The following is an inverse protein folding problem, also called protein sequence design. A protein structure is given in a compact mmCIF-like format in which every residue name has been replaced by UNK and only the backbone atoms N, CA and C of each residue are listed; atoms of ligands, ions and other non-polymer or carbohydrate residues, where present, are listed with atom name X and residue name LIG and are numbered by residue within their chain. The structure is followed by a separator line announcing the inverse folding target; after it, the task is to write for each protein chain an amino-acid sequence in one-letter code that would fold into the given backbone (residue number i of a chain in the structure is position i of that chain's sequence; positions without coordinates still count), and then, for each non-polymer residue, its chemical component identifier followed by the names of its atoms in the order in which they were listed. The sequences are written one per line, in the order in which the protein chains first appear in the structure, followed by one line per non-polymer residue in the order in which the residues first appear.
data_IF_202722071644
#
_entry.id   IF_202722071644
#
_cell.length_a   1.000
_cell.length_b   1.000
_cell.length_c   1.000
_cell.angle_alpha   90.00
_cell.angle_beta   90.00
_cell.angle_gamma   90.00
#
_symmetry.space_group_name_H-M   'P 1'
#
loop_
_entity.id
_entity.type
_entity.pdbx_description
1 polymer ?
#
# COMPACT_ATOMS: atom_id res chain seq x y z
N UNK A 1 11.96 26.90 6.06
CA UNK A 1 12.40 25.39 6.44
C UNK A 1 11.34 24.49 5.56
N UNK A 2 12.70 23.06 4.89
CA UNK A 2 12.12 22.31 4.33
C UNK A 2 10.73 21.67 4.44
N UNK A 3 9.47 21.41 4.50
CA UNK A 3 8.70 20.66 4.71
C UNK A 3 9.08 19.17 4.07
N UNK A 4 9.16 18.22 4.71
CA UNK A 4 9.21 16.99 4.65
C UNK A 4 7.78 16.39 3.93
N UNK A 5 7.54 15.75 3.10
CA UNK A 5 6.20 15.25 2.84
C UNK A 5 6.04 13.68 3.93
N UNK A 6 4.48 13.81 3.89
CA UNK A 6 4.00 12.89 5.17
C UNK A 6 3.28 12.08 4.10
N UNK A 7 3.50 10.58 4.52
CA UNK A 7 2.89 9.63 3.67
C UNK A 7 1.84 9.39 5.22
N UNK A 8 0.22 9.29 5.32
CA UNK A 8 -0.26 8.92 6.31
C UNK A 8 -1.33 7.53 5.50
N UNK A 9 -1.19 6.37 7.07
CA UNK A 9 -1.82 5.50 6.56
C UNK A 9 -2.95 5.47 7.80
N UNK A 10 -4.18 5.01 7.23
CA UNK A 10 -5.39 5.19 8.81
C UNK A 10 -5.99 3.67 8.24
N UNK A 11 -6.36 2.81 8.77
CA UNK A 11 -7.04 1.81 8.74
C UNK A 11 -8.42 1.44 9.81
N UNK A 12 -9.57 1.32 9.16
CA UNK A 12 -10.87 0.53 9.99
C UNK A 12 -11.28 -0.25 9.41
N UNK A 13 -12.14 -1.11 10.00
CA UNK A 13 -12.73 -2.37 9.88
C UNK A 13 -12.81 -2.70 8.36
N UNK A 14 -13.07 -2.10 7.66
CA UNK A 14 -13.94 -2.08 6.27
C UNK A 14 -13.16 -1.43 4.87
N UNK A 15 -11.64 -0.27 5.66
CA UNK A 15 -11.45 0.28 4.49
C UNK A 15 -9.68 0.82 5.19
N UNK A 16 -8.87 0.51 4.05
CA UNK A 16 -7.57 1.39 4.31
C UNK A 16 -7.47 2.27 3.51
N UNK A 17 -7.09 3.67 4.13
CA UNK A 17 -6.93 5.18 3.56
C UNK A 17 -5.73 5.01 3.63
N UNK A 18 -5.17 5.79 2.03
CA UNK A 18 -3.48 6.35 2.05
C UNK A 18 -3.42 7.58 1.53
N UNK A 19 -2.86 8.31 2.46
CA UNK A 19 -2.90 10.18 1.99
C UNK A 19 -1.61 10.68 2.37
N UNK A 20 -1.29 11.34 0.67
CA UNK A 20 -0.17 11.81 0.69
C UNK A 20 -0.21 13.35 1.38
N UNK A 21 1.43 14.04 1.12
CA UNK A 21 0.65 15.77 2.20
C UNK A 21 2.22 16.33 1.77
N UNK A 22 2.12 17.05 1.13
CA UNK A 22 3.27 18.27 1.10
C UNK A 22 3.01 19.42 0.79
N UNK A 23 3.21 20.48 1.81
CA UNK A 23 2.84 21.68 1.92
C UNK A 23 1.56 21.72 2.06
N UNK A 24 0.69 22.43 1.16
CA UNK A 24 -0.31 22.60 1.44
C UNK A 24 -1.54 21.67 0.48
N UNK A 25 -0.83 20.94 0.04
CA UNK A 25 -1.30 19.73 -1.35
C UNK A 25 -1.75 18.11 -0.71
N UNK A 26 -2.55 17.53 -1.23
CA UNK A 26 -2.71 16.51 -0.66
C UNK A 26 -3.35 15.85 -1.12
N UNK A 27 -2.79 14.34 -1.64
CA UNK A 27 -3.67 13.19 -2.46
C UNK A 27 -4.02 11.81 -1.32
N UNK A 28 -5.54 11.33 -1.80
CA UNK A 28 -5.94 10.29 -0.96
C UNK A 28 -6.65 9.14 -1.51
N UNK A 29 -5.91 8.43 -1.27
CA UNK A 29 -7.00 7.04 -1.61
C UNK A 29 -7.42 6.04 -0.85
N UNK A 30 -8.70 5.54 -1.23
CA UNK A 30 -9.14 4.02 -0.19
C UNK A 30 -9.36 3.04 -0.91
N UNK A 31 -8.80 2.08 -0.07
CA UNK A 31 -8.93 0.92 -0.50
C UNK A 31 -10.12 0.21 0.48
N UNK A 32 -11.26 -0.01 -0.48
CA UNK A 32 -12.64 -1.12 0.37
C UNK A 32 -12.03 -2.27 0.60
N UNK A 33 -11.94 -2.65 1.43
CA UNK A 33 -11.76 -4.22 1.86
C UNK A 33 -12.42 -5.30 1.36
N UNK A 34 -13.74 -4.77 1.83
CA UNK A 34 -14.99 -5.74 1.35
C UNK A 34 -14.97 -6.07 0.15
N UNK A 35 -15.06 -5.27 -0.91
CA UNK A 35 -15.06 -5.00 -2.22
C UNK A 35 -13.92 -5.88 -2.74
N UNK A 36 -12.74 -5.48 -2.74
CA UNK A 36 -11.47 -6.00 -3.08
C UNK A 36 -11.06 -7.48 -2.81
N UNK A 37 -11.57 -7.99 -1.80
CA UNK A 37 -11.69 -9.53 -1.11
C UNK A 37 -13.02 -9.97 -1.63
N UNK A 38 -14.04 -9.57 -1.77
CA UNK A 38 -15.35 -10.78 -2.41
C UNK A 38 -14.49 -10.84 -3.57
N UNK A 39 -13.90 -9.90 -4.75
CA UNK A 39 -13.44 -10.20 -5.94
C UNK A 39 -12.54 -11.39 -5.88
N UNK A 40 -11.43 -11.27 -5.09
CA UNK A 40 -10.39 -12.10 -5.21
C UNK A 40 -10.75 -13.55 -4.61
N UNK A 41 -11.78 -13.52 -3.70
CA UNK A 41 -12.78 -15.08 -3.23
C UNK A 41 -12.87 -15.58 -4.66
N UNK A 42 -13.93 -14.40 -5.34
CA UNK A 42 -14.60 -14.96 -6.97
C UNK A 42 -13.74 -15.53 -7.39
N UNK A 43 -12.08 -15.27 -7.67
CA UNK A 43 -11.08 -15.77 -8.92
C UNK A 43 -10.48 -16.37 -8.24
N UNK A 44 -10.89 -16.81 -7.23
CA UNK A 44 -9.74 -17.52 -6.54
C UNK A 44 -8.01 -17.30 -6.38
N UNK A 45 -8.26 -15.84 -6.28
CA UNK A 45 -7.11 -15.46 -5.89
C UNK A 45 -6.06 -15.39 -4.54
N UNK A 46 -5.15 -15.17 -4.01
CA UNK A 46 -4.71 -15.19 -2.92
C UNK A 46 -4.67 -13.61 -2.05
N UNK A 47 -5.46 -13.73 -1.37
CA UNK A 47 -6.14 -12.21 -0.94
C UNK A 47 -4.59 -11.52 -0.47
N UNK A 48 -4.21 -12.10 0.79
CA UNK A 48 -2.79 -11.31 1.29
C UNK A 48 -1.63 -11.15 0.40
N UNK A 49 -1.78 -11.69 -0.80
CA UNK A 49 -0.55 -11.07 -1.94
C UNK A 49 -1.30 -10.33 -3.05
N UNK A 50 -2.68 -10.47 -3.00
CA UNK A 50 -3.14 -9.17 -3.97
C UNK A 50 -3.51 -8.14 -3.09
N UNK A 51 -3.52 -8.15 -1.62
CA UNK A 51 -3.58 -6.96 -1.08
C UNK A 51 -2.06 -6.11 -1.15
N UNK A 52 -1.28 -6.73 -1.03
CA UNK A 52 -0.08 -6.38 -0.69
C UNK A 52 0.41 -5.67 -2.74
N UNK A 53 0.28 -6.27 -3.47
CA UNK A 53 0.36 -5.72 -4.72
C UNK A 53 -0.45 -4.23 -4.72
N UNK A 54 -2.06 -4.06 -4.28
CA UNK A 54 -3.01 -2.96 -4.47
C UNK A 54 -2.41 -2.11 -3.53
N UNK A 55 -1.83 -2.34 -2.40
CA UNK A 55 -1.49 -1.48 -1.40
C UNK A 55 -0.15 -0.78 -1.83
N UNK A 56 0.58 -1.41 -2.55
CA UNK A 56 2.04 -0.78 -3.29
C UNK A 56 1.54 0.46 -4.50
N UNK A 57 0.65 -0.64 -5.12
CA UNK A 57 -0.22 0.56 -6.44
C UNK A 57 -0.43 1.72 -6.12
N UNK A 58 -1.39 1.49 -4.73
CA UNK A 58 -1.98 2.82 -4.02
C UNK A 58 -0.99 3.60 -3.72
N UNK A 59 -0.47 3.42 -2.90
CA UNK A 59 1.29 4.27 -2.51
C UNK A 59 1.69 4.69 -3.41
N UNK A 60 1.77 4.37 -4.74
CA UNK A 60 2.23 4.87 -5.73
C UNK A 60 1.80 5.70 -6.28
N UNK A 61 0.01 5.67 -6.48
CA UNK A 61 -0.85 6.42 -7.33
C UNK A 61 -0.78 7.71 -6.41
N UNK A 62 -1.06 7.57 -4.75
CA UNK A 62 -0.91 8.66 -4.31
C UNK A 62 -0.14 9.30 -4.26
N UNK A 63 1.36 9.06 -4.46
CA UNK A 63 2.23 10.32 -4.19
C UNK A 63 2.43 10.45 -5.59
N UNK A 64 2.13 9.96 -6.71
CA UNK A 64 2.43 10.63 -7.88
C UNK A 64 1.58 11.88 -8.07
N UNK A 65 0.25 11.97 -7.74
CA UNK A 65 -0.72 12.89 -6.95
C UNK A 65 -0.02 14.30 -6.83
N UNK A 66 0.35 14.21 -5.70
CA UNK A 66 1.47 15.27 -5.17
C UNK A 66 2.60 15.47 -5.46
N UNK A 67 3.13 14.67 -6.30
CA UNK A 67 4.48 14.68 -6.66
C UNK A 67 5.06 13.52 -7.30
N UNK A 68 5.02 13.94 -9.05
CA UNK A 68 5.38 12.90 -9.99
C UNK A 68 6.76 12.28 -9.90
N UNK A 69 6.89 11.05 -9.55
CA UNK A 69 8.39 10.46 -9.57
C UNK A 69 8.54 9.29 -10.30
N UNK A 70 9.86 8.95 -11.05
CA UNK A 70 9.77 8.11 -11.73
C UNK A 70 10.29 6.58 -10.95
N UNK A 71 10.64 7.08 -9.53
CA UNK A 71 11.14 5.48 -8.78
C UNK A 71 10.33 5.80 -7.35
N UNK A 72 9.88 5.00 -6.84
CA UNK A 72 9.36 4.59 -5.31
C UNK A 72 10.19 3.33 -4.54
N UNK A 73 10.68 3.54 -3.95
CA UNK A 73 11.30 2.33 -3.18
C UNK A 73 10.27 2.47 -1.72
N UNK A 74 9.76 1.29 -1.67
CA UNK A 74 9.01 1.03 -0.60
C UNK A 74 9.53 -0.39 0.23
N UNK A 75 9.48 -0.11 1.77
CA UNK A 75 10.18 -1.40 2.63
C UNK A 75 9.44 -1.16 3.63
N UNK A 76 8.84 -2.62 3.63
CA UNK A 76 7.49 -3.11 4.80
C UNK A 76 7.86 -4.29 5.55
N UNK A 77 7.76 -4.28 6.74
CA UNK A 77 7.40 -5.96 7.18
C UNK A 77 6.28 -6.77 6.97
N UNK A 78 5.82 -7.81 6.46
CA UNK A 78 4.58 -8.55 6.80
C UNK A 78 4.86 -9.67 7.74
N UNK A 79 4.11 -9.90 8.85
CA UNK A 79 4.15 -11.23 9.19
C UNK A 79 2.36 -11.28 9.49
N UNK A 80 1.95 -12.90 9.24
CA UNK A 80 0.95 -13.41 8.54
C UNK A 80 1.11 -14.85 9.16
N UNK A 81 -0.55 -15.40 9.62
CA UNK A 81 -0.71 -16.72 9.71
C UNK A 81 -0.49 -17.92 9.18
N UNK A 82 0.11 -17.50 8.19
CA UNK A 82 0.23 -18.67 7.10
C UNK A 82 1.38 -18.00 5.99
N UNK A 83 1.83 -18.79 4.93
CA UNK A 83 2.03 -18.49 3.74
C UNK A 83 1.13 -17.57 3.13
N UNK A 84 1.59 -16.45 2.93
CA UNK A 84 0.80 -15.31 2.04
C UNK A 84 0.06 -15.68 0.89
N UNK A 85 -0.04 -16.64 0.61
CA UNK A 85 -0.95 -17.71 -0.79
C UNK A 85 -2.22 -18.39 0.24
N UNK A 86 -1.83 -18.57 1.47
CA UNK A 86 -2.89 -18.99 2.20
C UNK A 86 -3.50 -17.93 3.88
N UNK A 87 -2.84 -17.59 3.82
CA UNK A 87 -3.17 -16.20 4.91
C UNK A 87 -4.24 -15.48 4.98
N UNK A 88 -5.06 -16.35 6.48
CA UNK A 88 -6.63 -15.13 6.47
C UNK A 88 -5.94 -13.80 7.76
N UNK A 89 -5.45 -13.92 8.12
CA UNK A 89 -4.32 -12.63 8.27
C UNK A 89 -3.14 -12.57 8.30
N UNK A 90 -3.00 -10.69 8.65
CA UNK A 90 -1.44 -10.26 7.89
C UNK A 90 -1.38 -9.02 8.75
N UNK A 91 -0.34 -8.79 9.29
CA UNK A 91 0.60 -7.57 9.73
C UNK A 91 1.12 -6.70 8.91
N UNK A 92 1.44 -5.59 8.97
CA UNK A 92 2.39 -4.59 7.92
C UNK A 92 2.46 -3.77 8.56
N UNK A 93 4.25 -3.46 8.62
CA UNK A 93 5.10 -2.72 9.06
C UNK A 93 5.77 -1.72 8.07
N UNK A 94 4.98 -0.55 7.56
CA UNK A 94 5.49 0.51 6.71
C UNK A 94 6.85 1.18 7.06
N UNK A 95 8.50 0.36 6.84
CA UNK A 95 9.52 1.20 7.39
C UNK A 95 9.95 2.40 6.59
N UNK A 96 9.88 2.26 5.20
CA UNK A 96 10.62 3.42 4.50
C UNK A 96 9.61 3.88 3.13
N UNK A 97 9.48 4.84 2.89
CA UNK A 97 9.05 5.27 1.19
C UNK A 97 9.93 6.44 1.11
N UNK A 98 10.69 6.27 -0.42
CA UNK A 98 11.10 7.16 -0.67
C UNK A 98 10.88 7.56 -2.47
N UNK A 99 10.63 8.61 -2.77
CA UNK A 99 10.23 9.04 -4.08
C UNK A 99 10.85 9.69 -4.71
N UNK A 100 11.83 9.14 -5.43
CA UNK A 100 13.41 10.01 -6.83
C UNK A 100 13.68 10.72 -5.42
N UNK A 101 14.45 10.13 -4.44
CA UNK A 101 15.66 10.44 -3.58
C UNK A 101 15.05 11.34 -2.19
N UNK A 102 13.57 11.62 -2.36
CA UNK A 102 12.78 12.24 -1.68
C UNK A 102 11.90 11.31 -0.44
N UNK A 103 12.65 11.35 1.13
CA UNK A 103 12.02 10.36 2.15
C UNK A 103 10.99 10.88 2.39
N UNK A 104 9.75 10.32 2.66
CA UNK A 104 8.32 10.37 3.23
C UNK A 104 8.21 10.04 4.81
N UNK A 105 8.42 10.85 5.52
CA UNK A 105 7.44 10.57 6.86
C UNK A 105 6.34 10.54 6.85
N UNK A 106 6.19 8.43 7.83
CA UNK A 106 5.56 8.02 7.88
C UNK A 106 4.29 8.02 9.51
N UNK A 107 3.23 7.93 9.02
CA UNK A 107 2.25 8.22 10.01
C UNK A 107 0.98 7.59 10.07
N UNK A 108 1.00 6.63 11.20
CA UNK A 108 -0.05 5.23 11.04
C UNK A 108 1.10 3.91 10.33
N UNK A 109 2.35 3.76 10.92
CA UNK A 109 3.24 2.77 10.12
C UNK A 109 2.65 1.54 10.06
N UNK A 110 1.69 1.34 11.48
CA UNK A 110 1.57 -0.27 11.08
C UNK A 110 -0.06 -0.51 11.47
N UNK A 111 -0.17 -1.96 10.51
CA UNK A 111 -1.68 -1.84 10.76
C UNK A 111 -1.92 -3.39 10.22
N UNK A 112 -3.03 -3.88 11.09
CA UNK A 112 -3.54 -5.76 10.50
C UNK A 112 -4.94 -5.65 9.62
N UNK A 113 -4.95 -6.71 8.65
CA UNK A 113 -5.62 -7.41 8.53
C UNK A 113 -6.11 -8.86 8.96
N UNK A 114 -7.35 -9.11 9.04
CA UNK A 114 -8.24 -10.31 9.57
C UNK A 114 -9.39 -10.59 8.79
N UNK A 115 -9.33 -11.64 8.64
CA UNK A 115 -10.65 -12.45 7.75
C UNK A 115 -10.47 -12.20 6.57
N UNK A 116 -9.25 -11.91 6.12
CA UNK A 116 -8.64 -11.41 4.27
C UNK A 116 -9.34 -12.93 3.45
N UNK A 117 -9.06 -14.42 4.29
CA UNK A 117 -9.45 -15.49 3.14
C UNK A 117 -10.46 -16.36 4.43
N UNK A 118 -11.55 -16.98 3.65
CA UNK A 118 -12.16 -17.94 4.73
C UNK A 118 -11.16 -18.98 4.83
N UNK A 119 -11.43 -19.39 6.13
CA UNK A 119 -10.70 -20.45 6.87
C UNK A 119 -11.12 -21.83 6.99
N UNK A 120 -10.66 -22.67 6.01
CA UNK A 120 -11.07 -24.01 6.11
C UNK A 120 -11.16 -24.97 7.48
N UNK A 121 -12.00 -26.22 7.90
CA UNK A 121 -11.55 -26.52 8.84
C UNK A 121 -10.19 -27.38 8.95
N UNK A 122 -9.39 -27.33 8.03
CA UNK A 122 -8.14 -27.64 7.96
C UNK A 122 -7.08 -26.87 7.78
N UNK A 123 -7.22 -25.70 8.63
CA UNK A 123 -6.72 -24.79 8.55
C UNK A 123 -5.17 -24.88 9.70
N UNK A 124 -4.22 -25.49 9.55
CA UNK A 124 -2.99 -24.84 10.16
C UNK A 124 -2.45 -23.91 10.05
N UNK A 125 -2.33 -23.07 11.43
CA UNK A 125 -1.61 -21.65 11.47
C UNK A 125 -0.35 -22.24 11.23
N UNK A 126 0.45 -21.55 10.57
CA UNK A 126 1.96 -20.94 10.43
C UNK A 126 2.49 -19.70 10.44
N UNK A 127 2.93 -19.72 11.43
CA UNK A 127 3.93 -18.02 11.74
C UNK A 127 4.71 -17.83 10.78
N UNK A 128 4.39 -16.69 9.20
CA UNK A 128 5.15 -16.64 8.17
C UNK A 128 5.88 -15.16 8.99
N UNK A 129 6.63 -14.61 8.55
CA UNK A 129 7.51 -13.59 8.52
C UNK A 129 8.09 -13.04 7.38
N UNK A 130 8.63 -12.04 6.65
CA UNK A 130 8.99 -11.37 5.24
C UNK A 130 8.98 -10.09 5.99
N UNK A 131 10.56 -9.52 4.98
CA UNK A 131 10.36 -8.14 4.46
C UNK A 131 10.44 -7.67 3.09
N UNK A 132 9.58 -6.95 2.44
CA UNK A 132 9.97 -6.39 0.79
C UNK A 132 10.73 -5.14 1.09
N UNK A 133 11.31 -5.03 -0.32
CA UNK A 133 12.00 -4.24 -0.72
C UNK A 133 11.85 -3.72 -1.71
N UNK A 134 10.83 -3.54 -2.11
CA UNK A 134 10.16 -2.92 -3.57
C UNK A 134 10.50 -1.57 -4.13
N UNK A 135 10.96 -1.54 -5.47
CA UNK A 135 11.58 -0.58 -6.15
C UNK A 135 10.46 -0.69 -7.75
N UNK A 136 9.47 0.30 -7.64
CA UNK A 136 8.64 0.77 -8.13
C UNK A 136 8.17 2.38 -9.39
N UNK A 137 8.64 1.14 -11.00
CA UNK A 137 9.09 2.53 -11.76
C UNK A 137 7.54 2.62 -12.04
N UNK A 138 7.92 4.33 -12.67
CA UNK A 138 6.76 4.82 -13.47
C UNK A 138 6.88 5.36 -14.72
N UNK A 139 6.44 4.68 -15.59
CA UNK A 139 6.62 4.77 -17.07
C UNK A 139 6.69 6.10 -17.83
N UNK A 140 7.18 7.26 -18.23
CA UNK A 140 7.24 7.81 -18.88
C UNK A 140 6.00 8.94 -19.31
N UNK A 141 5.45 7.73 -20.13
CA UNK A 141 4.24 8.78 -20.84
C UNK A 141 2.96 8.42 -19.34
N UNK A 142 3.35 7.76 -18.37
CA UNK A 142 2.05 7.97 -17.23
C UNK A 142 2.63 9.06 -16.55
N UNK A 143 3.95 9.60 -16.47
CA UNK A 143 5.04 10.36 -15.40
C UNK A 143 4.43 11.84 -15.86
N UNK A 144 4.20 11.62 -17.41
CA UNK A 144 3.89 12.95 -17.93
C UNK A 144 2.42 13.60 -17.90
N UNK A 145 1.64 12.65 -17.78
CA UNK A 145 0.39 12.79 -17.79
C UNK A 145 0.49 13.32 -15.95
N UNK A 146 1.03 13.15 -15.12
CA UNK A 146 0.96 13.63 -13.73
C UNK A 146 1.39 14.78 -13.71
N UNK A 147 2.57 14.89 -14.51
CA UNK A 147 2.87 16.65 -14.40
C UNK A 147 2.61 17.43 -14.90
N UNK A 148 1.17 16.83 -16.35
CA UNK A 148 0.62 17.87 -16.53
C UNK A 148 -0.42 18.21 -15.84
N UNK A 149 -0.77 17.55 -14.92
CA UNK A 149 -2.42 17.69 -14.36
C UNK A 149 -1.59 18.34 -12.99
N UNK A 150 -0.60 18.42 -12.26
CA UNK A 150 0.57 19.35 -11.34
C UNK A 150 0.43 20.67 -11.68
N UNK A 151 0.46 20.75 -13.18
CA UNK A 151 0.98 22.24 -13.38
C UNK A 151 -0.76 22.78 -14.14
N UNK A 152 -1.62 22.37 -13.59
CA UNK A 152 -2.93 22.92 -13.68
C UNK A 152 -3.96 23.42 -12.54
N UNK A 153 -2.85 22.97 -11.43
CA UNK A 153 -3.74 23.59 -9.96
C UNK A 153 -2.75 24.88 -9.42
#
# INVERSE_FOLDING_TARGET
MAVSPVLVIKTDDSVVSVRARLYDDFAEHNIVLNSVITYWWANNMPPALKFLELFDSVIKRTINEIMPHKNLKLKYDVTANQTLEKASEIEINLISVVADDIGFKIDGNSFSLSGIRKVEDDFESKEFSTTFDHVIETPDIVLKKYREMENKN
#
